data_IF_353000110710
#
_entry.id   IF_353000110710
#
_cell.length_a   1.000
_cell.length_b   1.000
_cell.length_c   1.000
_cell.angle_alpha   90.00
_cell.angle_beta   90.00
_cell.angle_gamma   90.00
#
_symmetry.space_group_name_H-M   'P 1'
#
loop_
_entity.id
_entity.type
_entity.pdbx_description
1 polymer ?
#
# COMPACT_ATOMS: atom_id res chain seq x y z
N UNK A 1 -12.10 13.95 1.14
CA UNK A 1 -12.73 14.60 0.53
C UNK A 1 -14.00 14.11 0.49
N UNK A 2 -14.96 15.28 0.05
CA UNK A 2 -16.27 15.67 0.83
C UNK A 2 -16.65 16.44 -0.82
N UNK A 3 -18.27 16.05 -0.89
CA UNK A 3 -18.76 17.23 -1.61
C UNK A 3 -19.19 18.59 -0.67
N UNK A 4 -19.57 19.83 -1.71
CA UNK A 4 -20.09 20.74 -1.46
C UNK A 4 -21.34 20.48 -0.49
N UNK A 5 -21.64 21.05 0.39
CA UNK A 5 -23.17 21.36 0.86
C UNK A 5 -23.75 21.31 0.04
N UNK A 6 -25.19 20.37 -0.36
CA UNK A 6 -26.84 20.36 -0.80
C UNK A 6 -27.96 20.75 -0.03
N UNK A 7 -28.08 21.88 -0.61
CA UNK A 7 -29.40 22.76 -0.20
C UNK A 7 -30.46 21.88 -0.20
N UNK A 8 -31.11 21.88 0.76
CA UNK A 8 -32.76 21.82 0.69
C UNK A 8 -33.81 21.40 -0.22
N UNK A 9 -33.72 20.59 -1.26
CA UNK A 9 -34.49 20.42 -2.20
C UNK A 9 -33.54 20.59 -3.75
N UNK A 10 -32.59 20.95 -3.59
CA UNK A 10 -31.51 21.00 -4.64
C UNK A 10 -30.89 19.07 -4.66
N UNK A 11 -30.11 19.48 -6.07
CA UNK A 11 -29.78 17.84 -6.27
C UNK A 11 -27.93 18.39 -6.56
N UNK A 12 -26.75 17.64 -6.31
CA UNK A 12 -25.44 18.15 -6.28
C UNK A 12 -25.16 18.32 -8.19
N UNK A 13 -25.74 17.93 -8.99
CA UNK A 13 -25.91 18.82 -10.46
C UNK A 13 -25.97 20.52 -10.26
N UNK A 14 -27.07 20.72 -9.24
CA UNK A 14 -27.28 22.13 -8.88
C UNK A 14 -26.43 22.92 -8.39
N UNK A 15 -25.50 22.53 -7.44
CA UNK A 15 -24.51 22.97 -6.58
C UNK A 15 -23.37 23.29 -7.73
N UNK A 16 -23.47 22.02 -8.65
CA UNK A 16 -21.84 22.68 -10.06
C UNK A 16 -22.45 23.33 -11.01
N UNK A 17 -23.65 23.96 -11.31
CA UNK A 17 -24.04 24.66 -12.16
C UNK A 17 -23.52 25.74 -12.96
N UNK A 18 -22.17 26.10 -12.09
CA UNK A 18 -21.49 27.16 -12.66
C UNK A 18 -20.00 26.94 -13.04
N UNK A 19 -19.92 25.54 -13.29
CA UNK A 19 -18.64 24.93 -13.02
C UNK A 19 -18.53 23.94 -14.17
N UNK A 20 -17.68 23.71 -14.75
CA UNK A 20 -17.28 22.90 -16.09
C UNK A 20 -16.67 21.84 -15.97
N UNK A 21 -16.63 20.76 -16.45
CA UNK A 21 -16.08 19.72 -16.13
C UNK A 21 -14.59 19.45 -17.03
N UNK A 22 -13.39 18.99 -16.43
CA UNK A 22 -12.32 18.67 -17.27
C UNK A 22 -12.39 18.74 -18.95
N UNK A 23 -11.52 18.77 -19.29
CA UNK A 23 -11.97 18.93 -20.95
C UNK A 23 -11.39 17.72 -21.22
N UNK A 24 -10.64 16.34 -20.89
CA UNK A 24 -10.93 15.17 -21.07
C UNK A 24 -12.03 14.06 -20.50
N UNK A 25 -12.82 14.80 -19.40
CA UNK A 25 -14.11 14.21 -18.97
C UNK A 25 -15.12 13.62 -19.71
N UNK A 26 -15.53 12.93 -19.97
CA UNK A 26 -16.84 12.63 -21.03
C UNK A 26 -18.34 12.80 -20.15
N UNK A 27 -17.86 12.50 -18.45
CA UNK A 27 -18.99 12.84 -17.92
C UNK A 27 -18.97 13.64 -16.69
N UNK A 28 -20.04 14.38 -16.33
CA UNK A 28 -19.61 15.11 -15.33
C UNK A 28 -19.29 14.46 -13.80
N UNK A 29 -18.81 15.36 -12.92
CA UNK A 29 -18.32 15.03 -11.81
C UNK A 29 -19.41 14.01 -10.48
N UNK A 30 -20.80 14.65 -11.24
CA UNK A 30 -22.19 14.24 -10.10
C UNK A 30 -22.36 13.02 -11.15
N UNK A 31 -21.94 12.28 -12.38
CA UNK A 31 -22.43 11.44 -13.01
C UNK A 31 -21.24 10.10 -13.27
N UNK A 32 -20.10 10.00 -12.09
CA UNK A 32 -19.34 8.85 -12.17
C UNK A 32 -20.12 7.71 -11.92
N UNK A 33 -20.90 7.62 -11.19
CA UNK A 33 -21.85 6.69 -10.99
C UNK A 33 -23.28 6.44 -10.92
N UNK A 34 -24.05 5.44 -11.97
CA UNK A 34 -25.21 5.68 -11.83
C UNK A 34 -26.23 4.65 -11.34
N UNK A 35 -25.82 4.15 -10.52
CA UNK A 35 -26.22 2.76 -9.53
C UNK A 35 -26.26 3.43 -8.02
N UNK A 36 -25.17 3.89 -7.64
CA UNK A 36 -25.05 4.13 -6.12
C UNK A 36 -25.05 6.02 -5.80
N UNK A 37 -26.01 6.53 -5.52
CA UNK A 37 -26.10 8.05 -5.86
C UNK A 37 -24.68 8.36 -4.90
N UNK A 38 -24.64 7.97 -3.85
CA UNK A 38 -24.03 8.64 -2.62
C UNK A 38 -22.36 8.38 -2.86
N UNK A 39 -22.38 7.92 -4.46
CA UNK A 39 -20.78 7.63 -4.80
C UNK A 39 -20.46 8.54 -5.87
N UNK A 40 -21.07 9.87 -5.73
CA UNK A 40 -20.46 10.58 -6.82
C UNK A 40 -19.80 12.31 -6.45
N UNK A 41 -19.79 12.65 -6.92
CA UNK A 41 -18.69 14.31 -7.11
C UNK A 41 -17.55 13.71 -6.44
N UNK A 42 -17.03 14.65 -5.58
CA UNK A 42 -15.96 14.48 -5.07
C UNK A 42 -15.77 13.26 -3.97
N UNK A 43 -16.86 12.99 -3.34
CA UNK A 43 -16.86 10.83 -2.94
C UNK A 43 -16.88 9.90 -3.73
N UNK A 44 -16.07 10.41 -4.89
CA UNK A 44 -16.32 9.09 -5.62
C UNK A 44 -15.67 8.41 -5.33
N UNK A 45 -15.55 7.28 -5.26
CA UNK A 45 -14.50 6.65 -4.88
C UNK A 45 -12.90 6.15 -5.50
N UNK A 46 -14.35 5.56 -7.21
CA UNK A 46 -12.69 5.42 -7.87
C UNK A 46 -11.97 7.04 -8.26
N UNK A 47 -12.53 7.88 -8.03
CA UNK A 47 -12.08 9.34 -8.17
C UNK A 47 -11.06 9.79 -6.85
N UNK A 48 -11.40 9.63 -6.09
CA UNK A 48 -10.39 9.54 -4.70
C UNK A 48 -9.08 8.42 -4.53
N UNK A 49 -9.55 7.16 -5.10
CA UNK A 49 -7.95 6.40 -5.59
C UNK A 49 -7.24 6.84 -6.71
N UNK A 50 -8.25 7.54 -7.30
CA UNK A 50 -6.80 8.58 -8.76
C UNK A 50 -6.26 9.82 -8.61
N UNK A 51 -6.63 9.93 -7.24
CA UNK A 51 -6.49 11.81 -6.99
C UNK A 51 -5.07 11.12 -5.66
N UNK A 52 -4.91 10.11 -5.18
CA UNK A 52 -3.56 9.75 -4.58
C UNK A 52 -2.60 9.03 -5.36
N UNK A 53 -1.64 10.58 -5.52
CA UNK A 53 -0.48 10.78 -6.51
C UNK A 53 0.40 9.25 -5.87
N UNK A 54 0.30 8.31 -6.50
CA UNK A 54 2.19 7.37 -6.87
C UNK A 54 3.19 7.64 -6.17
N UNK A 55 3.93 7.66 -5.54
CA UNK A 55 5.01 7.78 -5.60
C UNK A 55 6.33 7.56 -6.23
N UNK A 56 5.63 6.83 -7.21
CA UNK A 56 6.76 5.93 -8.24
C UNK A 56 5.81 5.69 -9.37
N UNK A 57 6.92 5.38 -10.72
CA UNK A 57 6.01 5.82 -12.11
C UNK A 57 5.68 4.08 -12.22
N UNK A 58 5.75 3.48 -11.75
CA UNK A 58 5.06 1.84 -12.13
C UNK A 58 4.47 2.42 -10.60
N UNK A 59 2.74 2.14 -10.71
CA UNK A 59 1.77 2.26 -9.96
C UNK A 59 0.81 1.56 -9.96
N UNK A 60 0.02 1.02 -9.19
CA UNK A 60 -0.90 0.50 -9.25
C UNK A 60 -2.08 0.99 -7.89
N UNK A 61 -3.10 0.86 -8.24
CA UNK A 61 -4.48 1.83 -7.93
C UNK A 61 -5.12 0.52 -7.59
N UNK A 62 -6.37 0.39 -6.28
CA UNK A 62 -7.54 -0.51 -5.97
C UNK A 62 -8.65 0.13 -7.17
N UNK A 63 -8.94 -0.85 -8.19
CA UNK A 63 -10.36 -0.49 -8.89
C UNK A 63 -11.50 -1.44 -7.66
N UNK A 64 -11.62 -2.62 -8.35
CA UNK A 64 -12.32 -3.20 -7.35
C UNK A 64 -12.17 -4.39 -5.78
N UNK A 65 -12.80 -4.67 -4.99
CA UNK A 65 -12.91 -6.08 -4.64
C UNK A 65 -13.94 -6.45 -4.34
N UNK A 66 -13.96 -8.31 -4.11
CA UNK A 66 -14.86 -9.30 -3.92
C UNK A 66 -15.25 -9.06 -2.93
N UNK A 67 -16.66 -9.03 -2.59
CA UNK A 67 -17.17 -9.09 -1.07
C UNK A 67 -17.44 -10.44 -1.03
N UNK A 68 -16.59 -10.55 0.21
CA UNK A 68 -16.71 -11.88 0.88
C UNK A 68 -17.91 -12.20 1.54
N UNK A 69 -18.90 -10.85 1.55
CA UNK A 69 -19.64 -11.52 2.31
C UNK A 69 -21.17 -12.58 1.48
N UNK A 70 -20.90 -12.22 0.40
CA UNK A 70 -21.48 -12.92 -0.79
C UNK A 70 -21.60 -14.33 -0.31
N UNK A 71 -22.63 -15.24 -0.74
CA UNK A 71 -22.55 -16.45 -0.37
C UNK A 71 -21.56 -17.38 -1.86
N UNK A 72 -20.55 -18.09 -1.83
CA UNK A 72 -19.70 -18.46 -2.89
C UNK A 72 -18.33 -17.74 -3.10
N UNK A 73 -18.10 -16.24 -2.41
CA UNK A 73 -16.89 -15.72 -2.67
C UNK A 73 -16.32 -15.58 -0.58
N UNK A 74 -16.97 -16.35 0.01
CA UNK A 74 -16.18 -16.54 1.31
C UNK A 74 -14.84 -16.88 2.08
N UNK A 75 -14.49 -17.52 0.68
CA UNK A 75 -13.11 -17.96 0.90
C UNK A 75 -12.51 -17.70 -0.68
N UNK A 76 -13.06 -16.44 -1.08
CA UNK A 76 -11.88 -15.74 -2.41
C UNK A 76 -12.76 -16.04 -4.11
N UNK A 77 -11.99 -15.69 -4.74
CA UNK A 77 -12.85 -16.22 -6.10
C UNK A 77 -12.66 -18.15 -6.46
N UNK A 78 -13.91 -18.59 -6.76
CA UNK A 78 -13.45 -20.51 -6.83
C UNK A 78 -12.49 -20.45 -8.02
N UNK A 79 -12.36 -21.69 -8.01
CA UNK A 79 -11.78 -22.29 -9.27
C UNK A 79 -12.49 -22.17 -10.22
N UNK A 80 -11.84 -21.72 -11.67
CA UNK A 80 -12.65 -21.69 -12.33
C UNK A 80 -12.53 -20.78 -14.12
N UNK A 81 -12.83 -20.88 -14.62
CA UNK A 81 -13.08 -20.14 -16.16
C UNK A 81 -12.77 -18.54 -15.93
N UNK A 82 -12.15 -17.26 -15.69
CA UNK A 82 -13.34 -16.19 -15.99
C UNK A 82 -12.71 -15.35 -17.39
N UNK A 83 -13.53 -14.67 -17.62
CA UNK A 83 -13.42 -13.26 -18.66
C UNK A 83 -13.37 -12.06 -18.08
N UNK A 84 -12.48 -11.43 -18.42
CA UNK A 84 -12.27 -9.97 -17.83
C UNK A 84 -12.37 -9.10 -19.48
N UNK A 85 -13.60 -8.46 -19.25
CA UNK A 85 -14.12 -7.40 -20.17
C UNK A 85 -13.75 -6.09 -19.89
N UNK A 86 -12.81 -5.07 -20.84
CA UNK A 86 -12.37 -4.23 -20.64
C UNK A 86 -12.63 -3.11 -21.82
N UNK A 87 -13.40 -2.09 -21.20
CA UNK A 87 -13.63 -1.01 -22.07
C UNK A 87 -12.46 0.07 -22.47
N UNK A 88 -11.86 0.05 -23.54
CA UNK A 88 -10.37 0.64 -23.51
C UNK A 88 -10.91 2.56 -23.63
N UNK A 89 -11.02 2.97 -22.62
CA UNK A 89 -10.97 4.64 -22.71
C UNK A 89 -9.71 5.31 -22.33
N UNK A 90 -8.66 4.84 -21.57
CA UNK A 90 -7.40 5.79 -21.60
C UNK A 90 -6.18 4.87 -22.20
N UNK A 91 -5.93 5.89 -23.57
CA UNK A 91 -4.43 5.61 -24.62
C UNK A 91 -3.59 5.82 -23.66
N UNK A 92 -3.06 4.81 -24.03
CA UNK A 92 -0.84 4.86 -23.15
C UNK A 92 -0.59 5.23 -24.34
N UNK A 93 -0.45 4.94 -25.71
CA UNK A 93 0.40 5.02 -26.58
C UNK A 93 1.22 6.11 -27.07
N UNK A 94 1.19 7.59 -26.52
CA UNK A 94 1.76 8.55 -26.90
C UNK A 94 2.51 8.76 -26.31
N UNK A 95 2.76 7.79 -24.88
CA UNK A 95 4.04 8.18 -23.64
C UNK A 95 4.55 6.47 -23.36
N UNK A 96 4.13 5.44 -24.68
CA UNK A 96 4.79 4.03 -24.17
C UNK A 96 4.28 3.50 -22.81
N UNK A 97 3.57 4.39 -22.31
CA UNK A 97 2.94 3.32 -21.15
C UNK A 97 2.61 1.76 -21.68
N UNK A 98 2.77 1.37 -20.57
CA UNK A 98 1.97 -0.56 -20.49
C UNK A 98 0.79 0.07 -19.25
N UNK A 99 0.16 -1.19 -19.67
CA UNK A 99 -1.55 -1.11 -18.72
C UNK A 99 -1.44 -2.84 -18.37
N UNK A 100 -1.87 -2.94 -17.10
CA UNK A 100 -1.76 -4.39 -16.37
C UNK A 100 -3.09 -4.65 -15.46
N UNK A 101 -3.64 -5.55 -15.54
CA UNK A 101 -5.14 -5.84 -14.39
C UNK A 101 -4.19 -6.69 -13.77
N UNK A 102 -3.97 -6.60 -12.00
CA UNK A 102 -3.57 -7.36 -11.16
C UNK A 102 -4.64 -7.88 -10.11
N UNK A 103 -5.18 -8.93 -10.01
CA UNK A 103 -5.79 -9.71 -9.27
C UNK A 103 -5.16 -10.74 -8.64
N UNK A 104 -5.08 -9.79 -6.69
CA UNK A 104 -4.39 -10.72 -5.68
C UNK A 104 -5.04 -10.53 -4.37
N UNK A 105 -5.14 -11.68 -3.99
CA UNK A 105 -5.53 -11.68 -2.02
C UNK A 105 -4.51 -10.51 -1.29
N UNK A 106 -4.32 -9.91 -0.21
CA UNK A 106 -4.34 -9.37 0.49
C UNK A 106 -4.04 -9.79 2.25
N UNK A 107 -2.88 -10.07 2.95
CA UNK A 107 -2.88 -10.61 4.22
C UNK A 107 -2.69 -9.21 5.18
N UNK A 108 -2.37 -9.57 6.21
CA UNK A 108 -2.71 -8.86 7.57
C UNK A 108 -1.12 -7.48 6.92
N UNK A 109 -0.06 -7.95 6.25
CA UNK A 109 1.00 -7.14 5.85
C UNK A 109 1.18 -6.65 4.71
N UNK A 110 -0.13 -6.65 4.23
CA UNK A 110 -0.63 -6.33 2.62
C UNK A 110 -0.12 -7.31 1.65
N UNK A 111 0.04 -7.14 0.53
CA UNK A 111 0.09 -8.01 -0.82
C UNK A 111 1.51 -8.20 -0.91
N UNK A 112 1.45 -9.37 -1.57
CA UNK A 112 3.04 -10.28 -1.82
C UNK A 112 4.16 -9.20 -1.95
N UNK A 113 4.68 -9.31 -0.99
CA UNK A 113 6.59 -8.34 -0.79
C UNK A 113 7.52 -9.72 0.20
N UNK A 114 8.32 -10.26 -0.67
CA UNK A 114 9.00 -11.02 -0.27
C UNK A 114 10.22 -10.09 0.59
N UNK A 115 10.31 -8.96 0.31
CA UNK A 115 11.59 -8.09 0.46
C UNK A 115 11.91 -7.74 1.94
N UNK A 116 10.38 -7.72 2.59
CA UNK A 116 10.53 -7.35 4.09
C UNK A 116 11.60 -8.92 4.97
N UNK A 117 10.80 -9.84 4.57
CA UNK A 117 11.27 -11.31 5.03
C UNK A 117 12.70 -11.83 4.87
N UNK A 118 13.29 -11.30 3.62
CA UNK A 118 14.48 -11.62 3.65
C UNK A 118 15.39 -10.28 3.89
N UNK A 119 14.99 -9.18 4.18
CA UNK A 119 15.74 -8.13 5.08
C UNK A 119 16.08 -8.54 6.33
N UNK A 120 14.91 -9.16 6.93
CA UNK A 120 15.03 -10.01 8.78
C UNK A 120 16.02 -10.68 8.85
N UNK A 121 15.53 -11.92 7.55
CA UNK A 121 16.94 -12.90 7.78
C UNK A 121 17.88 -12.49 7.86
N UNK A 122 18.59 -11.43 6.66
CA UNK A 122 19.62 -11.27 6.50
C UNK A 122 20.08 -10.53 7.71
N UNK A 123 19.51 -9.69 8.36
CA UNK A 123 19.78 -9.06 9.27
C UNK A 123 20.49 -9.47 10.35
N UNK A 124 19.31 -10.50 11.01
CA UNK A 124 19.28 -11.41 11.55
C UNK A 124 20.53 -12.53 11.75
N UNK A 125 20.76 -12.91 10.90
CA UNK A 125 22.01 -13.66 10.47
C UNK A 125 23.43 -13.15 10.79
N UNK A 126 23.53 -11.34 10.71
CA UNK A 126 24.20 -11.00 10.29
C UNK A 126 24.49 -10.74 12.08
N UNK A 127 23.35 -10.30 12.71
CA UNK A 127 23.28 -10.16 13.87
C UNK A 127 24.06 -11.14 14.70
N UNK A 128 23.44 -12.38 14.34
CA UNK A 128 23.83 -13.71 14.94
C UNK A 128 25.57 -14.43 14.97
N UNK A 129 26.10 -13.45 13.56
CA UNK A 129 27.89 -13.98 13.55
C UNK A 129 28.23 -13.29 14.33
N UNK A 130 27.59 -11.79 14.68
CA UNK A 130 28.55 -11.00 15.22
C UNK A 130 28.40 -11.42 16.53
N UNK A 131 27.20 -11.74 17.42
CA UNK A 131 26.89 -12.41 18.79
C UNK A 131 27.86 -13.17 18.80
N UNK A 132 28.05 -14.33 17.97
CA UNK A 132 29.03 -15.35 17.98
C UNK A 132 30.43 -15.05 18.08
N UNK A 133 30.96 -14.08 17.05
CA UNK A 133 32.73 -13.54 17.13
C UNK A 133 32.37 -12.86 18.81
N UNK A 134 31.69 -12.01 19.18
CA UNK A 134 32.09 -11.21 20.10
C UNK A 134 32.06 -12.53 21.42
N UNK A 135 31.05 -13.61 21.36
CA UNK A 135 30.66 -14.53 22.56
C UNK A 135 32.41 -15.17 22.74
N UNK A 136 33.01 -15.51 21.38
CA UNK A 136 34.18 -16.54 21.45
C UNK A 136 34.96 -14.98 21.87
N UNK A 137 35.11 -13.89 21.43
CA UNK A 137 36.25 -12.85 22.18
C UNK A 137 36.25 -12.73 23.45
N UNK A 138 34.92 -12.61 24.10
CA UNK A 138 34.75 -12.66 25.30
C UNK A 138 35.27 -13.81 26.14
N UNK A 139 34.78 -15.28 25.97
CA UNK A 139 35.42 -16.37 26.32
C UNK A 139 37.13 -16.07 26.04
N UNK A 140 37.84 -15.94 25.13
CA UNK A 140 38.82 -16.14 25.25
C UNK A 140 40.05 -15.14 25.61
N UNK A 141 39.56 -13.74 25.48
CA UNK A 141 39.99 -12.75 26.31
C UNK A 141 39.14 -11.57 27.30
N UNK A 142 37.89 -12.65 27.51
CA UNK A 142 37.06 -11.65 28.55
C UNK A 142 38.16 -11.96 30.25
N UNK A 143 38.42 -11.07 30.55
CA UNK A 143 39.45 -10.76 32.28
C UNK A 143 38.17 -11.00 32.97
N UNK A 144 38.41 -11.56 34.10
CA UNK A 144 37.27 -11.85 35.34
C UNK A 144 37.04 -10.14 36.02
N UNK A 145 36.12 -10.24 35.67
CA UNK A 145 35.08 -8.72 36.73
C UNK A 145 36.06 -9.10 37.76
N UNK A 146 36.31 -9.96 38.46
CA UNK A 146 36.80 -9.86 39.78
C UNK A 146 38.69 -9.48 39.54
N UNK A 147 39.07 -9.38 38.68
CA UNK A 147 40.43 -8.54 38.30
C UNK A 147 40.40 -7.61 38.02
N UNK A 148 39.02 -6.67 37.78
CA UNK A 148 39.45 -5.36 37.17
C UNK A 148 38.73 -4.53 38.59
N UNK A 149 38.33 -5.35 39.89
CA UNK A 149 37.69 -4.71 40.99
C UNK A 149 38.82 -4.52 41.78
N UNK A 150 40.02 -5.64 41.66
CA UNK A 150 40.80 -5.75 43.05
C UNK A 150 42.11 -4.60 42.49
N UNK A 151 42.38 -3.25 42.23
CA UNK A 151 42.47 -2.52 41.44
C UNK A 151 43.33 -1.51 42.62
N UNK A 152 44.37 -2.24 43.60
CA UNK A 152 45.15 -1.21 44.11
C UNK A 152 45.68 -0.57 44.09
N UNK A 153 46.26 0.88 44.77
CA UNK A 153 47.21 1.77 44.20
C UNK A 153 48.71 1.89 43.96
N UNK A 154 49.05 0.82 43.78
CA UNK A 154 50.43 0.01 43.79
C UNK A 154 50.37 -0.74 42.15
N UNK A 155 49.36 -0.97 41.43
CA UNK A 155 49.31 -1.73 40.29
C UNK A 155 49.95 -1.03 39.34
N UNK A 156 51.47 -1.16 38.96
CA UNK A 156 51.60 -0.56 37.76
C UNK A 156 51.30 -0.79 37.02
N UNK A 157 50.92 0.17 35.46
CA UNK A 157 50.23 -0.17 34.32
C UNK A 157 51.81 -0.30 33.37
N UNK A 158 51.44 -1.25 32.99
CA UNK A 158 52.44 -1.47 31.32
C UNK A 158 51.41 -1.37 30.57
#
# INVERSE_FOLDING_TARGET
>A
FRNPPIPTGQKLKDVFKNFEKPPMWKKNVWELDTEISDNNGFQNEDLIVWMRTAALPSFRKLYRRVDHSIQGFNKGLPKGNYTLNINYNYPVTEFEGKKQMILSTTSILGGKNPFMGYAYIVVGCICLLLGFAFLIIHIKFGKSTAEVINVNPHTSYQ
#
